data_IF_004119117765
#
_entry.id   IF_004119117765
#
_cell.length_a   1.000
_cell.length_b   1.000
_cell.length_c   1.000
_cell.angle_alpha   90.00
_cell.angle_beta   90.00
_cell.angle_gamma   90.00
#
_symmetry.space_group_name_H-M   'P 1'
#
loop_
_entity.id
_entity.type
_entity.pdbx_description
1 polymer ?
#
# COMPACT_ATOMS: atom_id res chain seq x y z
N UNK A 1 4.74 -20.87 6.65
CA UNK A 1 3.63 -20.19 7.13
C UNK A 1 3.23 -19.15 5.59
N UNK A 2 1.61 -18.87 5.52
CA UNK A 2 1.35 -18.47 3.98
C UNK A 2 1.49 -17.18 4.01
N UNK A 3 1.91 -16.61 3.04
CA UNK A 3 1.43 -14.99 2.85
C UNK A 3 -0.19 -14.57 2.04
N UNK A 4 -0.76 -13.73 2.70
CA UNK A 4 -1.69 -13.48 2.32
C UNK A 4 -1.33 -12.52 1.42
N UNK A 5 -1.55 -12.16 0.14
CA UNK A 5 -1.27 -11.53 -1.11
C UNK A 5 -2.51 -11.40 -1.88
N UNK A 6 -3.04 -10.38 -2.25
CA UNK A 6 -4.55 -9.35 -3.09
C UNK A 6 -3.83 -8.42 -4.01
N UNK A 7 -4.66 -8.78 -5.18
CA UNK A 7 -4.60 -7.90 -6.28
C UNK A 7 -5.28 -6.51 -5.68
N UNK A 8 -4.69 -5.60 -5.76
CA UNK A 8 -5.16 -3.85 -5.38
C UNK A 8 -5.07 -3.01 -6.50
N UNK A 9 -5.52 -1.81 -6.62
CA UNK A 9 -5.69 -1.10 -7.36
C UNK A 9 -5.53 0.13 -6.03
N UNK A 10 -4.60 1.24 -6.71
CA UNK A 10 -3.71 2.46 -6.14
C UNK A 10 -4.12 3.53 -6.86
N UNK A 11 -5.00 4.41 -6.65
CA UNK A 11 -5.46 5.34 -7.88
C UNK A 11 -4.98 6.75 -7.08
N UNK A 12 -4.15 7.82 -7.63
CA UNK A 12 -4.49 9.53 -6.91
C UNK A 12 -5.86 9.81 -7.11
N UNK A 13 -6.40 10.45 -5.82
CA UNK A 13 -7.44 10.40 -5.45
C UNK A 13 -7.69 12.27 -6.62
N UNK A 14 -6.41 12.72 -7.20
CA UNK A 14 -6.69 13.97 -7.97
C UNK A 14 -6.51 14.11 -9.14
N UNK A 15 -5.67 12.52 -9.30
CA UNK A 15 -5.79 12.79 -10.82
C UNK A 15 -5.87 11.06 -11.02
N UNK A 16 -6.86 10.73 -11.21
CA UNK A 16 -7.68 9.26 -11.40
C UNK A 16 -6.58 8.18 -12.81
N UNK A 17 -6.16 9.06 -13.78
CA UNK A 17 -4.77 8.56 -14.68
C UNK A 17 -3.56 8.05 -14.27
N UNK A 18 -3.26 8.29 -12.94
CA UNK A 18 -2.25 7.90 -12.09
C UNK A 18 -2.65 7.09 -11.53
N UNK A 19 -2.48 5.36 -11.84
CA UNK A 19 -2.88 4.26 -11.09
C UNK A 19 -2.15 3.40 -10.68
N UNK A 20 -2.08 2.45 -10.11
CA UNK A 20 -1.11 1.16 -10.32
C UNK A 20 -2.09 0.49 -9.65
N UNK A 21 -2.15 -1.01 -10.72
CA UNK A 21 -2.57 -1.86 -10.08
C UNK A 21 -1.61 -3.25 -9.71
N UNK A 22 -1.36 -3.57 -8.81
CA UNK A 22 -0.36 -4.54 -7.76
C UNK A 22 -0.94 -5.69 -7.35
N UNK A 23 0.05 -6.54 -6.69
CA UNK A 23 -0.44 -7.26 -5.69
C UNK A 23 0.09 -7.21 -4.39
N UNK A 24 -0.53 -6.74 -3.40
CA UNK A 24 -0.34 -6.26 -2.16
C UNK A 24 0.04 -7.54 -0.73
N UNK A 25 0.98 -7.10 0.40
CA UNK A 25 0.51 -8.06 1.31
C UNK A 25 0.14 -7.63 2.55
N UNK A 26 -1.06 -8.47 2.80
CA UNK A 26 -2.04 -8.01 3.80
C UNK A 26 -1.16 -7.93 5.27
N UNK A 27 -0.82 -7.03 5.47
CA UNK A 27 0.01 -7.27 6.88
C UNK A 27 -0.77 -6.06 8.25
N UNK A 28 -1.70 -7.25 8.86
CA UNK A 28 -2.04 -6.79 10.45
C UNK A 28 -0.96 -6.16 11.45
N UNK A 29 0.17 -6.12 11.05
CA UNK A 29 0.73 -5.47 12.13
C UNK A 29 1.41 -4.56 11.87
N UNK A 30 0.91 -3.67 10.34
CA UNK A 30 1.15 -2.05 10.22
C UNK A 30 0.18 -1.18 10.12
N UNK A 31 0.28 -0.02 11.06
CA UNK A 31 -0.31 0.96 10.94
C UNK A 31 -0.87 1.76 9.72
N UNK A 32 0.13 2.03 8.62
CA UNK A 32 -0.09 2.18 7.79
C UNK A 32 0.34 1.23 6.24
N UNK A 33 -0.36 2.00 5.01
CA UNK A 33 -0.11 1.29 3.94
C UNK A 33 1.34 2.02 3.78
N UNK A 34 2.77 1.16 2.98
CA UNK A 34 3.62 1.37 2.64
C UNK A 34 3.40 1.21 1.08
N UNK A 35 4.40 2.07 0.86
CA UNK A 35 4.55 1.92 -0.89
C UNK A 35 5.82 2.25 -1.03
N UNK A 36 6.34 2.06 -2.44
CA UNK A 36 7.91 1.81 -2.56
C UNK A 36 8.00 3.63 -3.18
N UNK A 37 9.38 4.12 -2.62
CA UNK A 37 9.59 5.41 -3.25
C UNK A 37 9.84 5.50 -4.79
N UNK A 38 10.17 4.55 -5.61
CA UNK A 38 10.07 4.24 -6.73
C UNK A 38 8.99 4.48 -7.47
N UNK A 39 7.61 4.37 -7.02
CA UNK A 39 6.38 4.28 -7.32
C UNK A 39 5.65 5.73 -7.04
N UNK A 40 6.56 6.86 -6.83
CA UNK A 40 6.35 8.20 -6.55
C UNK A 40 5.97 8.71 -8.14
N UNK A 41 6.74 8.65 -9.29
CA UNK A 41 6.49 9.24 -10.29
C UNK A 41 5.53 8.66 -11.14
N UNK A 42 5.01 7.74 -10.70
CA UNK A 42 3.72 6.67 -11.25
C UNK A 42 2.81 7.31 -10.68
N UNK A 43 2.24 7.39 -9.42
CA UNK A 43 1.44 8.25 -8.73
C UNK A 43 1.63 9.56 -8.70
N UNK A 44 1.91 10.52 -9.74
CA UNK A 44 2.23 11.98 -9.68
C UNK A 44 2.39 12.24 -8.81
N UNK A 45 2.41 13.95 -8.66
CA UNK A 45 2.57 14.71 -7.11
C UNK A 45 1.45 14.83 -6.09
N UNK A 46 1.86 14.89 -5.11
CA UNK A 46 0.78 14.83 -3.95
C UNK A 46 0.92 15.53 -3.12
N UNK A 47 0.11 16.82 -3.09
CA UNK A 47 0.29 18.44 -2.44
C UNK A 47 0.20 18.07 -0.88
N UNK A 48 -0.21 17.01 -0.40
CA UNK A 48 0.26 16.88 1.41
C UNK A 48 1.32 15.69 0.89
N UNK A 49 2.46 15.98 1.53
CA UNK A 49 3.53 15.18 1.92
C UNK A 49 4.08 15.77 2.94
N UNK A 50 4.43 15.23 4.31
CA UNK A 50 5.44 15.03 5.53
C UNK A 50 6.38 14.00 5.63
N UNK A 51 7.38 14.62 6.29
CA UNK A 51 8.41 13.73 6.37
C UNK A 51 8.04 13.03 8.00
N UNK A 52 7.99 11.58 7.77
CA UNK A 52 7.85 11.12 9.34
C UNK A 52 8.86 9.84 9.48
N UNK A 53 8.99 9.78 10.79
CA UNK A 53 10.05 8.36 10.70
C UNK A 53 9.46 7.32 11.78
N UNK A 54 9.46 6.33 10.44
CA UNK A 54 8.59 4.91 10.60
C UNK A 54 9.69 4.17 11.53
N UNK A 55 9.13 3.04 12.75
CA UNK A 55 9.88 2.64 13.43
C UNK A 55 9.35 1.18 12.59
N UNK A 56 10.50 0.41 12.03
CA UNK A 56 10.53 -1.07 12.03
C UNK A 56 10.95 -1.95 13.06
N UNK A 57 10.18 -3.03 13.31
CA UNK A 57 11.00 -4.43 14.04
C UNK A 57 12.13 -4.79 14.30
N UNK A 58 13.18 -4.06 13.67
CA UNK A 58 14.76 -4.92 13.17
C UNK A 58 15.53 -3.26 13.56
N UNK A 59 15.02 -2.54 14.78
CA UNK A 59 16.17 -1.32 14.73
C UNK A 59 15.98 -0.18 14.22
N UNK A 60 15.72 0.07 13.06
CA UNK A 60 15.97 0.69 12.01
C UNK A 60 15.01 1.74 11.72
N UNK A 61 15.09 3.06 12.61
CA UNK A 61 14.21 4.16 11.85
C UNK A 61 14.64 4.71 10.68
N UNK A 62 13.99 4.55 9.73
CA UNK A 62 13.81 5.15 8.59
C UNK A 62 12.59 6.46 8.48
N UNK A 63 13.21 7.33 7.60
CA UNK A 63 12.33 8.45 7.06
C UNK A 63 11.53 8.72 6.21
N UNK A 64 10.04 8.53 5.99
CA UNK A 64 9.23 8.25 4.94
C UNK A 64 8.76 9.71 4.54
N UNK A 65 8.18 9.54 3.11
CA UNK A 65 7.25 10.62 2.99
C UNK A 65 5.69 9.95 3.48
N UNK A 66 4.93 10.34 4.11
CA UNK A 66 4.16 10.61 4.28
C UNK A 66 2.84 11.32 3.48
N UNK A 67 2.02 11.07 2.51
CA UNK A 67 1.18 11.54 1.60
C UNK A 67 -0.28 10.71 1.46
N UNK A 68 -1.66 11.66 1.13
CA UNK A 68 -2.68 11.78 1.08
C UNK A 68 -3.19 12.74 -0.54
N UNK A 69 -4.10 12.34 -0.83
CA UNK A 69 -4.91 11.48 -1.12
C UNK A 69 -4.58 10.61 -2.26
N UNK A 70 -5.10 9.39 -1.82
CA UNK A 70 -5.40 8.05 -2.61
C UNK A 70 -6.74 7.13 -2.46
N UNK A 71 -7.12 6.76 -3.32
CA UNK A 71 -7.97 5.76 -2.97
C UNK A 71 -7.24 4.58 -3.63
N UNK A 72 -7.82 3.75 -2.76
CA UNK A 72 -6.86 2.24 -2.38
C UNK A 72 -8.30 1.00 -2.92
N UNK A 73 -8.43 0.49 -3.83
CA UNK A 73 -9.54 -0.99 -3.56
C UNK A 73 -8.69 -2.17 -4.16
N UNK A 74 -9.24 -3.06 -2.76
CA UNK A 74 -9.20 -4.89 -3.04
C UNK A 74 -9.93 -4.96 -4.73
N UNK A 75 -9.10 -5.53 -5.68
CA UNK A 75 -10.23 -6.49 -6.82
C UNK A 75 -10.22 -7.71 -6.49
N UNK A 76 -11.79 -8.09 -6.66
CA UNK A 76 -12.15 -9.29 -6.52
C UNK A 76 -11.20 -10.43 -7.29
N UNK A 77 -10.63 -10.89 -5.99
CA UNK A 77 -10.20 -12.30 -6.49
C UNK A 77 -10.67 -13.09 -7.21
N UNK A 78 -10.36 -13.96 -8.22
CA UNK A 78 -11.22 -14.92 -8.34
C UNK A 78 -10.64 -16.11 -7.50
N UNK A 79 -11.90 -17.29 -7.33
CA UNK A 79 -12.21 -17.51 -5.66
C UNK A 79 -10.50 -18.95 -5.77
N UNK A 80 -9.79 -18.39 -5.14
CA UNK A 80 -9.20 -19.52 -4.62
C UNK A 80 -9.66 -19.55 -3.20
N UNK A 81 -10.42 -20.82 -2.87
CA UNK A 81 -11.02 -21.01 -1.61
C UNK A 81 -9.86 -20.93 -0.38
N UNK A 82 -10.26 -19.81 0.44
CA UNK A 82 -9.49 -19.73 1.60
C UNK A 82 -10.84 -21.11 2.60
N UNK A 83 -10.66 -22.59 2.68
CA UNK A 83 -10.95 -23.49 3.98
C UNK A 83 -10.46 -22.41 5.37
N UNK A 84 -11.13 -21.41 6.26
CA UNK A 84 -11.27 -21.26 7.02
C UNK A 84 -11.55 -23.00 8.55
N UNK A 85 -10.04 -23.50 8.85
CA UNK A 85 -10.30 -24.17 9.65
C UNK A 85 -10.52 -23.54 11.19
N UNK A 86 -11.73 -24.44 11.70
CA UNK A 86 -12.11 -23.71 12.85
C UNK A 86 -11.25 -23.83 13.94
#
# INVERSE_FOLDING_TARGET
MGRIVTPVKIENLLDPSKKIETDALVDIGAYMMTLPNAWRGRLGDLPTSRKVELHRPQSRRLKAKFAIPFTFKFQASRASRVKCFS
#
